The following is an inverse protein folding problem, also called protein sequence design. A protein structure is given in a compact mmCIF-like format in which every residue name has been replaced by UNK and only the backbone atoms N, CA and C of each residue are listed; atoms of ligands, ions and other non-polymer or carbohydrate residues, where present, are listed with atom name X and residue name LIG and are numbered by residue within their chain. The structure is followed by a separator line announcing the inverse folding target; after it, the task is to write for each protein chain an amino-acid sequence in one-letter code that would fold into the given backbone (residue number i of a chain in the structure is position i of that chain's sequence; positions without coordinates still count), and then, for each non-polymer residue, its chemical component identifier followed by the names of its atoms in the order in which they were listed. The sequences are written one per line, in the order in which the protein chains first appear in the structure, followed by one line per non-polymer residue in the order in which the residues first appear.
data_IF_042140898159
#
_entry.id   IF_042140898159
#
_cell.length_a   1.000
_cell.length_b   1.000
_cell.length_c   1.000
_cell.angle_alpha   90.00
_cell.angle_beta   90.00
_cell.angle_gamma   90.00
#
_symmetry.space_group_name_H-M   'P 1'
#
loop_
_entity.id
_entity.type
_entity.pdbx_description
1 polymer ?
#
# COMPACT_ATOMS: atom_id res chain seq x y z
N UNK A 1 -10.97 -3.11 0.72
CA UNK A 1 -11.52 -2.18 -0.01
C UNK A 1 -11.47 -2.54 -1.03
N UNK A 2 -12.15 -3.45 -2.41
CA UNK A 2 -11.60 -3.90 -3.70
C UNK A 2 -12.25 -2.74 -4.68
N UNK A 3 -11.30 -2.60 -5.78
CA UNK A 3 -11.98 -1.45 -7.04
C UNK A 3 -11.59 -2.58 -8.17
N UNK A 4 -12.44 -2.16 -9.29
CA UNK A 4 -12.76 -2.46 -10.48
C UNK A 4 -12.43 -2.46 -11.84
N UNK A 5 -11.19 -2.87 -12.29
CA UNK A 5 -10.65 -2.03 -13.63
C UNK A 5 -10.62 -3.05 -14.86
N UNK A 6 -11.73 -2.87 -15.23
CA UNK A 6 -12.86 -3.47 -16.46
C UNK A 6 -12.94 -5.22 -16.07
N UNK A 7 -13.44 -5.17 -14.84
CA UNK A 7 -14.31 -6.43 -14.42
C UNK A 7 -12.95 -7.34 -13.92
N UNK A 8 -11.88 -6.65 -13.57
CA UNK A 8 -11.01 -7.42 -12.56
C UNK A 8 -10.80 -6.85 -11.50
N UNK A 9 -10.87 -7.15 -10.01
CA UNK A 9 -10.92 -7.29 -8.60
C UNK A 9 -9.32 -6.65 -8.07
N UNK A 10 -9.07 -5.22 -7.62
CA UNK A 10 -7.90 -5.09 -7.80
C UNK A 10 -7.63 -4.61 -6.07
N UNK A 11 -6.95 -4.61 -5.04
CA UNK A 11 -7.13 -4.23 -3.83
C UNK A 11 -6.49 -2.77 -3.98
N UNK A 12 -7.72 -1.81 -3.94
CA UNK A 12 -7.00 -0.51 -3.78
C UNK A 12 -8.08 0.41 -3.30
N UNK A 13 -8.51 1.19 -3.12
CA UNK A 13 -9.01 2.20 -2.26
C UNK A 13 -8.92 3.70 -3.26
N UNK A 14 -10.14 3.63 -3.81
CA UNK A 14 -10.40 5.13 -5.10
C UNK A 14 -10.93 5.88 -4.93
N UNK A 15 -10.40 6.93 -4.75
CA UNK A 15 -11.51 8.45 -4.34
C UNK A 15 -11.72 8.98 -5.34
N UNK A 16 -12.50 9.20 -5.96
CA UNK A 16 -13.49 9.77 -6.91
C UNK A 16 -14.00 11.66 -6.47
N UNK A 17 -13.98 12.49 -7.52
CA UNK A 17 -14.98 14.04 -7.53
C UNK A 17 -16.46 13.57 -7.97
N UNK A 18 -17.16 13.80 -6.30
CA UNK A 18 -18.60 13.23 -6.56
C UNK A 18 -19.62 13.41 -7.96
N UNK A 19 -19.15 14.75 -8.27
CA UNK A 19 -19.86 15.27 -9.81
C UNK A 19 -19.17 14.67 -10.86
N UNK A 20 -18.20 13.98 -10.93
CA UNK A 20 -17.61 14.09 -12.25
C UNK A 20 -17.09 12.80 -12.62
N UNK A 21 -16.89 11.64 -11.11
CA UNK A 21 -16.92 10.55 -11.35
C UNK A 21 -15.11 10.43 -11.65
N UNK A 22 -14.30 11.86 -11.66
CA UNK A 22 -13.02 11.67 -12.31
C UNK A 22 -12.15 11.22 -10.92
N UNK A 23 -11.34 10.35 -11.11
CA UNK A 23 -10.32 9.87 -10.07
C UNK A 23 -9.17 10.57 -9.27
N UNK A 24 -9.63 11.37 -8.66
CA UNK A 24 -8.22 12.01 -7.68
C UNK A 24 -7.06 11.68 -6.90
N UNK A 25 -7.55 10.49 -6.54
CA UNK A 25 -6.27 9.92 -6.24
C UNK A 25 -6.91 8.33 -5.93
N UNK A 26 -5.61 7.32 -5.66
CA UNK A 26 -5.55 6.30 -5.26
C UNK A 26 -4.55 5.43 -4.26
N UNK A 27 -5.24 4.93 -3.40
CA UNK A 27 -4.54 4.43 -2.27
C UNK A 27 -4.89 2.60 -2.10
N UNK A 28 -3.50 2.69 -1.88
CA UNK A 28 -3.13 1.17 -1.84
C UNK A 28 -2.10 0.63 -0.72
N UNK A 29 -2.59 -0.41 0.39
CA UNK A 29 -1.67 -0.79 1.44
C UNK A 29 -0.53 -1.84 0.84
N UNK A 30 0.93 -1.76 1.13
CA UNK A 30 1.66 -2.44 0.45
C UNK A 30 2.65 -3.18 2.45
N UNK A 31 3.30 -4.17 1.89
CA UNK A 31 4.07 -4.97 2.84
C UNK A 31 5.58 -5.32 2.02
N UNK A 32 6.61 -5.32 2.42
CA UNK A 32 7.79 -5.72 1.92
C UNK A 32 8.73 -5.95 3.18
N UNK A 33 9.65 -7.06 2.72
CA UNK A 33 10.93 -7.57 3.89
C UNK A 33 11.82 -6.07 4.63
N UNK A 34 12.10 -5.65 3.51
CA UNK A 34 12.35 -4.06 3.95
C UNK A 34 11.74 -2.38 3.20
N UNK A 35 12.32 -1.68 3.84
CA UNK A 35 12.06 -0.16 3.08
C UNK A 35 13.37 -0.46 1.57
N UNK A 36 14.38 -1.19 2.25
CA UNK A 36 14.96 -1.22 0.51
C UNK A 36 14.50 -2.03 -0.29
N UNK A 37 14.05 -3.22 -0.54
CA UNK A 37 12.91 -4.19 -1.44
C UNK A 37 12.12 -3.34 -1.90
N UNK A 38 11.24 -2.42 -1.29
CA UNK A 38 9.76 -1.64 -1.61
C UNK A 38 10.50 -0.02 -2.31
N UNK A 39 11.78 0.41 -2.32
CA UNK A 39 12.16 1.24 -2.98
C UNK A 39 12.98 0.73 -3.77
N UNK A 40 13.45 -0.60 -4.29
CA UNK A 40 14.20 -1.02 -5.38
C UNK A 40 12.66 -1.23 -6.96
N UNK A 41 11.98 -1.69 -5.91
CA UNK A 41 10.42 -2.32 -6.85
C UNK A 41 9.63 -1.10 -7.19
N UNK A 42 10.04 0.51 -6.04
CA UNK A 42 9.52 1.26 -6.72
C UNK A 42 9.97 2.15 -7.81
N UNK A 43 11.61 1.91 -7.63
CA UNK A 43 11.86 2.83 -8.96
C UNK A 43 12.11 2.03 -10.18
N UNK A 44 11.94 0.26 -10.69
CA UNK A 44 11.80 -0.55 -11.11
C UNK A 44 10.24 -0.10 -11.98
N UNK A 45 9.19 0.44 -10.83
CA UNK A 45 7.92 0.88 -11.56
C UNK A 45 7.85 2.87 -11.95
N UNK A 46 8.92 3.19 -12.03
CA UNK A 46 8.93 4.43 -11.83
C UNK A 46 8.02 5.29 -10.67
N UNK A 47 7.57 4.67 -9.77
CA UNK A 47 7.23 5.25 -8.47
C UNK A 47 8.30 5.86 -7.81
N UNK A 48 9.68 5.90 -8.32
CA UNK A 48 10.69 6.61 -7.21
C UNK A 48 11.66 6.79 -8.55
N UNK A 49 12.57 7.76 -8.20
CA UNK A 49 13.82 8.24 -9.04
C UNK A 49 14.75 8.30 -7.76
N UNK A 50 16.21 8.30 -8.21
CA UNK A 50 17.70 8.48 -7.38
C UNK A 50 17.86 9.96 -7.15
N UNK A 51 17.61 10.57 -6.42
CA UNK A 51 18.10 12.17 -6.23
C UNK A 51 19.31 12.28 -6.42
N UNK A 52 19.67 13.11 -7.64
CA UNK A 52 20.74 13.32 -8.29
C UNK A 52 22.03 13.47 -7.18
N UNK A 53 22.08 14.39 -6.22
CA UNK A 53 23.46 14.50 -5.14
C UNK A 53 23.15 13.90 -4.19
N UNK A 54 22.30 13.16 -3.44
CA UNK A 54 22.40 12.31 -2.29
C UNK A 54 22.55 10.67 -2.85
N UNK A 55 22.38 10.57 -3.76
CA UNK A 55 22.21 9.12 -4.05
C UNK A 55 21.10 7.98 -3.23
N UNK A 56 19.93 8.90 -2.84
CA UNK A 56 18.82 8.22 -2.37
C UNK A 56 17.61 7.94 -3.31
N UNK A 57 17.11 7.42 -3.30
CA UNK A 57 15.54 6.96 -3.24
C UNK A 57 14.94 8.19 -2.66
N UNK A 58 13.67 8.83 -3.81
CA UNK A 58 12.74 9.74 -3.52
C UNK A 58 11.58 9.21 -4.35
N UNK A 59 10.07 9.43 -3.87
CA UNK A 59 9.28 9.35 -4.65
C UNK A 59 9.33 10.58 -5.16
N UNK A 60 8.58 9.99 -6.93
CA UNK A 60 7.92 11.12 -7.98
C UNK A 60 7.16 12.06 -7.93
N UNK A 61 6.78 12.92 -8.05
CA UNK A 61 6.07 13.60 -7.89
C UNK A 61 4.38 13.38 -8.21
N UNK A 62 3.61 13.00 -7.08
CA UNK A 62 2.10 12.66 -7.42
C UNK A 62 2.19 10.91 -6.40
N UNK A 63 3.21 10.02 -6.23
CA UNK A 63 3.25 9.44 -5.25
C UNK A 63 3.85 9.62 -3.88
N UNK A 64 3.29 8.84 -3.04
CA UNK A 64 3.34 9.40 -1.75
C UNK A 64 3.63 8.05 -0.46
N UNK A 65 4.51 7.82 -0.12
CA UNK A 65 4.82 6.74 0.82
C UNK A 65 4.60 7.00 2.26
N UNK A 66 3.58 6.32 2.73
CA UNK A 66 3.62 7.20 4.26
C UNK A 66 3.83 5.38 4.95
N UNK A 67 4.76 5.82 6.18
CA UNK A 67 5.19 4.65 6.96
C UNK A 67 4.17 3.85 7.88
N UNK A 68 3.72 2.61 7.74
CA UNK A 68 2.70 2.55 8.70
C UNK A 68 3.28 1.33 10.10
N UNK A 69 3.26 1.74 11.13
CA UNK A 69 3.39 0.64 12.12
C UNK A 69 2.46 -0.52 12.09
N UNK A 70 2.72 -1.95 11.59
CA UNK A 70 1.58 -2.99 12.56
C UNK A 70 1.67 -3.68 13.36
N UNK A 71 0.90 -3.91 14.49
CA UNK A 71 0.48 -4.21 15.44
C UNK A 71 0.43 -5.30 15.34
N UNK A 72 0.68 -6.83 15.30
CA UNK A 72 0.97 -8.57 15.53
C UNK A 72 0.26 -8.84 16.79
N UNK A 73 0.52 -8.25 17.83
CA UNK A 73 -0.07 -8.63 18.80
C UNK A 73 -0.42 -7.35 20.10
N UNK A 74 -1.00 -6.98 20.29
CA UNK A 74 -1.73 -5.62 21.10
C UNK A 74 -1.09 -6.23 22.65
N UNK A 75 -0.53 -4.22 23.15
CA UNK A 75 0.01 -4.96 24.61
C UNK A 75 -0.77 -5.27 25.44
N UNK A 76 -0.59 -6.18 26.84
CA UNK A 76 -1.62 -6.35 28.14
C UNK A 76 -1.30 -5.61 28.92
N UNK A 77 -2.61 -4.98 29.54
CA UNK A 77 -2.18 -3.72 30.86
C UNK A 77 -2.94 -4.68 31.42
N UNK A 78 -2.76 -4.31 33.01
CA UNK A 78 -3.22 -4.35 33.98
C UNK A 78 -4.30 -3.66 34.26
N UNK A 79 -4.96 -3.35 35.36
CA UNK A 79 -6.37 -2.69 35.88
C UNK A 79 -6.14 -1.53 36.04
N UNK A 80 -5.04 -1.11 36.19
CA UNK A 80 -4.41 0.50 36.12
C UNK A 80 -4.04 1.00 35.20
N UNK A 81 -4.06 0.12 34.27
CA UNK A 81 -3.55 0.61 32.56
C UNK A 81 -2.33 0.90 32.58
N UNK A 82 -1.66 0.18 33.57
CA UNK A 82 0.02 -0.32 33.16
C UNK A 82 0.57 -1.26 32.29
N UNK A 83 1.52 -1.28 31.56
CA UNK A 83 1.95 -2.15 30.39
C UNK A 83 2.52 -3.64 31.11
N UNK A 84 2.27 -4.79 31.07
CA UNK A 84 2.42 -6.10 31.77
C UNK A 84 3.05 -6.33 30.76
N UNK A 85 2.55 -6.93 29.21
CA UNK A 85 3.25 -7.12 28.06
C UNK A 85 3.47 -6.16 27.33
N UNK A 86 4.63 -5.71 26.68
CA UNK A 86 4.09 -4.97 25.30
C UNK A 86 4.03 -5.38 23.98
N UNK A 87 3.34 -4.58 23.25
CA UNK A 87 2.97 -4.74 22.02
C UNK A 87 4.23 -5.52 21.03
N UNK A 88 4.05 -6.91 20.12
CA UNK A 88 4.50 -6.99 19.22
C UNK A 88 3.79 -6.77 17.66
N UNK A 89 5.20 -5.79 17.35
CA UNK A 89 5.00 -5.26 16.01
C UNK A 89 5.95 -5.56 14.85
N UNK A 90 5.24 -5.97 13.87
CA UNK A 90 5.97 -6.17 12.43
C UNK A 90 7.28 -5.74 12.16
N UNK A 91 8.33 -6.45 12.54
CA UNK A 91 9.51 -6.17 11.95
C UNK A 91 9.67 -5.53 10.66
N UNK A 92 8.95 -6.15 9.94
CA UNK A 92 9.16 -5.50 8.24
C UNK A 92 8.23 -4.55 8.19
N UNK A 93 8.49 -3.85 6.32
CA UNK A 93 8.39 -2.39 6.46
C UNK A 93 6.98 -2.23 5.69
N UNK A 94 6.07 -1.98 6.29
CA UNK A 94 4.40 -1.49 5.81
C UNK A 94 4.19 0.03 5.59
N UNK A 95 3.66 0.36 3.83
CA UNK A 95 3.72 1.59 4.09
C UNK A 95 1.91 1.40 3.48
N UNK A 96 1.05 2.82 2.96
CA UNK A 96 0.68 2.93 2.34
C UNK A 96 0.94 4.02 0.87
N UNK A 97 1.04 3.77 0.15
CA UNK A 97 1.19 4.59 -1.34
C UNK A 97 -0.24 5.16 -1.78
N UNK A 98 0.56 6.25 -1.79
CA UNK A 98 -1.30 7.21 -2.42
C UNK A 98 -0.50 8.00 -3.69
N UNK A 99 -1.47 7.47 -4.83
CA UNK A 99 -1.06 8.00 -6.11
C UNK A 99 -2.15 8.92 -6.34
N UNK A 100 -1.46 10.30 -6.46
CA UNK A 100 -2.59 11.79 -6.78
C UNK A 100 -1.55 12.49 -7.78
N UNK A 101 -2.37 13.77 -8.00
CA UNK A 101 -1.86 14.55 -9.11
C UNK A 101 -0.15 14.72 -8.88
N UNK A 102 0.79 14.69 -10.34
CA UNK A 102 0.39 14.79 -11.61
C UNK A 102 -0.49 13.16 -12.09
N UNK A 103 0.43 12.57 -11.24
CA UNK A 103 0.53 10.78 -12.14
C UNK A 103 -0.85 10.00 -11.85
N UNK A 104 -1.27 9.97 -11.26
CA UNK A 104 -3.23 9.62 -11.26
C UNK A 104 -3.59 10.36 -12.86
N UNK A 105 -2.84 10.96 -13.16
CA UNK A 105 -3.60 11.21 -14.99
C UNK A 105 -2.64 10.72 -15.81
N UNK A 106 -1.41 10.15 -15.27
CA UNK A 106 -0.48 9.99 -16.88
C UNK A 106 -1.05 8.40 -17.40
N UNK A 107 -1.03 8.48 -18.83
CA UNK A 107 -1.50 7.41 -19.53
C UNK A 107 -0.41 7.06 -20.06
N UNK A 108 -0.26 5.81 -20.51
CA UNK A 108 0.48 5.25 -21.34
C UNK A 108 0.26 5.53 -22.86
N UNK A 109 0.85 4.90 -24.13
CA UNK A 109 0.95 5.20 -25.75
C UNK A 109 -0.46 4.73 -26.11
N UNK A 110 -1.83 3.55 -24.82
CA UNK A 110 -2.56 3.37 -25.15
C UNK A 110 -3.62 3.81 -24.57
N UNK A 111 -3.58 4.88 -23.76
CA UNK A 111 -4.73 5.35 -23.30
C UNK A 111 -4.97 5.09 -21.78
N UNK A 112 -3.89 4.24 -21.49
CA UNK A 112 -4.47 3.64 -20.31
C UNK A 112 -3.70 4.55 -19.46
N UNK A 113 -4.56 4.49 -17.90
CA UNK A 113 -4.11 5.33 -16.05
C UNK A 113 -2.73 4.15 -16.17
N UNK A 114 -1.58 4.91 -15.85
CA UNK A 114 -0.48 3.92 -15.38
C UNK A 114 -0.77 3.33 -14.17
N UNK A 115 -1.30 3.73 -13.48
CA UNK A 115 -1.52 3.23 -11.82
C UNK A 115 -3.03 2.33 -12.20
N UNK A 116 -3.66 2.00 -12.76
CA UNK A 116 -4.68 1.16 -13.22
C UNK A 116 -3.73 -0.08 -13.89
N UNK A 117 -2.72 0.21 -14.95
CA UNK A 117 -1.71 -0.65 -15.22
C UNK A 117 -0.73 -1.27 -14.10
N UNK A 118 -0.24 -0.33 -13.04
CA UNK A 118 0.80 -0.59 -12.04
C UNK A 118 -0.31 -1.84 -11.13
N UNK A 119 -1.81 -1.69 -10.99
CA UNK A 119 -2.71 -2.82 -9.93
C UNK A 119 -2.95 -3.70 -10.68
N UNK A 120 -3.26 -3.69 -12.30
CA UNK A 120 -3.57 -4.81 -12.81
C UNK A 120 -1.93 -6.02 -12.77
N UNK A 121 -0.48 -5.27 -12.99
CA UNK A 121 0.62 -6.14 -12.63
C UNK A 121 0.81 -7.29 -11.69
N UNK A 122 0.35 -6.15 -10.55
CA UNK A 122 -0.25 -7.08 -9.21
C UNK A 122 -0.93 -8.33 -9.06
N UNK A 123 -2.07 -7.95 -10.24
CA UNK A 123 -3.43 -8.94 -10.20
C UNK A 123 -3.13 -10.41 -11.06
N UNK A 124 -2.34 -9.69 -12.22
CA UNK A 124 -2.07 -10.58 -13.46
C UNK A 124 -1.14 -11.21 -13.52
N UNK A 125 0.09 -10.71 -12.50
CA UNK A 125 1.53 -11.70 -12.30
C UNK A 125 2.01 -11.94 -10.97
N UNK A 126 1.04 -11.32 -9.93
CA UNK A 126 1.43 -11.47 -8.43
C UNK A 126 1.11 -12.60 -8.20
N UNK A 127 1.46 -13.76 -7.26
CA UNK A 127 1.44 -14.84 -6.69
C UNK A 127 0.69 -14.74 -4.98
N UNK A 128 -0.01 -15.31 -4.76
CA UNK A 128 -0.43 -15.37 -3.59
C UNK A 128 0.52 -15.25 -2.58
N UNK A 129 0.09 -14.00 -1.71
CA UNK A 129 0.42 -14.06 -0.33
C UNK A 129 -0.20 -13.69 1.18
N UNK A 130 0.60 -14.48 1.80
CA UNK A 130 -0.33 -14.30 3.03
C UNK A 130 0.60 -13.19 4.65
N UNK A 131 0.20 -12.35 4.42
CA UNK A 131 1.13 -11.57 5.45
C UNK A 131 0.84 -11.75 6.75
N UNK A 132 1.56 -11.33 7.14
CA UNK A 132 1.70 -11.82 9.18
C UNK A 132 0.90 -12.96 9.26
N UNK A 133 0.92 -13.78 8.99
CA UNK A 133 0.23 -14.96 8.85
C UNK A 133 -1.54 -14.90 8.80
N UNK A 134 -1.99 -13.87 8.64
CA UNK A 134 -3.56 -13.50 9.02
C UNK A 134 -4.28 -12.68 7.65
N UNK A 135 -3.38 -11.81 7.01
CA UNK A 135 -3.95 -11.08 6.06
C UNK A 135 -3.56 -11.29 4.53
N UNK A 136 -4.50 -11.67 3.15
CA UNK A 136 -3.90 -12.00 1.81
C UNK A 136 -3.62 -10.72 1.59
N UNK A 137 -2.77 -10.91 0.36
CA UNK A 137 -2.67 -10.15 -0.50
C UNK A 137 -1.63 -11.13 -1.98
N UNK A 138 -1.60 -10.01 -2.98
CA UNK A 138 -0.38 -10.45 -3.79
C UNK A 138 0.63 -9.93 -4.00
N UNK A 139 1.57 -10.77 -4.47
CA UNK A 139 3.30 -10.56 -3.90
C UNK A 139 3.85 -10.34 -5.48
N UNK A 140 4.72 -9.45 -5.83
CA UNK A 140 5.23 -8.90 -7.12
C UNK A 140 6.49 -8.67 -6.69
N UNK A 141 7.75 -9.36 -6.83
CA UNK A 141 9.24 -8.47 -6.44
C UNK A 141 9.49 -8.65 -4.99
N UNK A 142 8.88 -9.67 -4.27
CA UNK A 142 8.82 -9.85 -2.96
C UNK A 142 7.83 -8.23 -2.48
N UNK A 143 7.14 -7.69 -2.88
CA UNK A 143 6.17 -6.89 -2.51
C UNK A 143 4.87 -7.22 -2.53
N UNK A 144 4.51 -7.59 -1.37
CA UNK A 144 2.98 -7.48 -1.62
C UNK A 144 1.92 -5.92 -1.26
N UNK A 145 1.11 -6.67 -2.30
CA UNK A 145 -0.38 -5.30 -2.22
C UNK A 145 -1.27 -6.07 -1.64
N UNK A 146 -1.77 -5.09 -0.19
CA UNK A 146 -2.41 -6.30 0.74
C UNK A 146 -3.78 -5.73 0.83
N UNK A 147 -4.64 -7.10 0.63
CA UNK A 147 -6.45 -6.85 0.88
C UNK A 147 -6.77 -6.12 2.32
N UNK A 148 -6.94 -4.57 2.47
CA UNK A 148 -7.47 -4.35 3.66
C UNK A 148 -8.82 -4.65 4.11
N UNK A 149 -9.76 -5.27 3.03
CA UNK A 149 -11.18 -5.85 3.32
C UNK A 149 -10.99 -6.86 4.39
N UNK A 150 -10.10 -7.48 4.43
CA UNK A 150 -9.81 -8.69 5.26
C UNK A 150 -9.18 -8.33 6.53
N UNK A 151 -8.34 -7.35 6.51
CA UNK A 151 -7.96 -6.96 7.88
C UNK A 151 -8.97 -6.32 9.06
N UNK A 152 -8.70 -6.76 10.11
CA UNK A 152 -9.62 -6.70 11.47
C UNK A 152 -9.22 -5.07 11.52
N UNK A 153 -9.57 -4.23 11.73
CA UNK A 153 -9.52 -2.74 12.06
C UNK A 153 -10.41 -3.22 13.09
N UNK A 154 -9.61 -3.44 14.56
CA UNK A 154 -10.47 -3.29 15.44
C UNK A 154 -10.11 -1.76 15.89
N UNK A 155 -11.18 -0.67 15.23
CA UNK A 155 -11.17 0.47 15.98
C UNK A 155 -12.57 -0.21 17.18
N UNK A 156 -12.41 -0.96 17.90
CA UNK A 156 -12.96 -1.03 18.99
C UNK A 156 -13.05 0.05 20.11
N UNK A 157 -13.28 0.47 20.63
CA UNK A 157 -13.88 1.65 21.70
C UNK A 157 -12.59 2.36 22.55
N UNK A 158 -12.85 3.87 22.02
CA UNK A 158 -12.98 4.69 23.21
C UNK A 158 -14.66 5.19 23.25
N UNK A 159 -15.31 4.63 24.04
CA UNK A 159 -16.76 5.21 24.46
C UNK A 159 -16.88 5.76 26.01
#
# INVERSE_FOLDING_TARGET
MSYSINGIEVYADVTTEPDTDEVLCVDFALHAPSRAVLEAVALAKNLMVIHPETATPEAVRGANFFDVTVVLTPAVTDMDGAVITPALLDPRYNCNLRIGEPLIRKKDASGWHLWELLLLDWTGIGTDSIINDKVPGVAVSDVSLVDLSEVDTRQKGIA
#
